data_IF_135171543331
#
_entry.id   IF_135171543331
#
_cell.length_a   1.000
_cell.length_b   1.000
_cell.length_c   1.000
_cell.angle_alpha   90.00
_cell.angle_beta   90.00
_cell.angle_gamma   90.00
#
_symmetry.space_group_name_H-M   'P 1'
#
loop_
_entity.id
_entity.type
_entity.pdbx_description
1 polymer ?
#
# COMPACT_ATOMS: atom_id res chain seq x y z
N UNK A 1 17.44 -5.72 3.65
CA UNK A 1 16.58 -4.86 3.43
C UNK A 1 17.24 -3.39 2.50
N UNK A 2 15.94 -3.13 1.96
CA UNK A 2 17.00 -2.17 0.64
C UNK A 2 17.09 -1.04 1.67
N UNK A 3 17.90 0.02 2.01
CA UNK A 3 18.19 0.60 2.73
C UNK A 3 17.39 2.31 2.61
N UNK A 4 17.24 1.84 1.10
CA UNK A 4 16.42 3.06 0.38
C UNK A 4 14.63 3.04 0.70
N UNK A 5 14.30 1.92 1.08
CA UNK A 5 13.09 1.81 1.23
C UNK A 5 12.60 2.00 2.53
N UNK A 6 13.72 1.02 3.54
CA UNK A 6 13.73 1.10 4.76
C UNK A 6 13.30 3.09 5.25
N UNK A 7 15.03 3.80 4.27
CA UNK A 7 14.85 5.34 4.60
C UNK A 7 13.44 5.93 4.36
N UNK A 8 12.65 5.59 3.45
CA UNK A 8 11.17 5.95 3.01
C UNK A 8 10.23 5.53 3.55
N UNK A 9 10.08 4.62 4.22
CA UNK A 9 9.10 4.04 5.38
C UNK A 9 9.45 4.94 6.96
N UNK A 10 10.49 5.23 7.36
CA UNK A 10 11.16 5.68 8.27
C UNK A 10 11.42 7.02 8.78
N UNK A 11 12.04 6.98 7.87
CA UNK A 11 12.60 8.15 7.56
C UNK A 11 11.79 9.73 6.90
N UNK A 12 11.42 9.36 5.43
CA UNK A 12 10.54 10.25 5.00
C UNK A 12 9.21 10.38 5.42
N UNK A 13 7.86 8.96 5.50
CA UNK A 13 6.91 9.12 5.88
C UNK A 13 6.45 9.19 7.04
N UNK A 14 7.78 9.14 8.48
CA UNK A 14 7.64 9.63 9.87
C UNK A 14 8.22 10.97 9.80
N UNK A 15 9.39 11.69 9.07
CA UNK A 15 9.22 12.75 9.03
C UNK A 15 8.26 13.50 9.19
N UNK A 16 7.31 13.61 8.06
CA UNK A 16 6.27 13.88 7.60
C UNK A 16 4.87 14.03 8.48
N UNK A 17 4.55 12.93 9.18
CA UNK A 17 4.02 12.75 10.29
C UNK A 17 3.89 13.18 11.26
N UNK A 18 5.35 14.13 12.27
CA UNK A 18 5.86 14.74 12.97
C UNK A 18 6.04 16.46 12.49
N UNK A 19 6.58 16.68 11.03
CA UNK A 19 6.28 17.89 10.57
C UNK A 19 5.28 18.71 10.23
N UNK A 20 4.33 17.75 9.51
CA UNK A 20 3.12 17.97 8.54
C UNK A 20 1.87 17.72 8.64
N UNK A 21 1.65 16.90 9.78
CA UNK A 21 0.47 16.75 10.51
C UNK A 21 -0.24 15.86 9.88
N UNK A 22 0.47 15.11 9.30
CA UNK A 22 -0.71 14.12 8.41
C UNK A 22 -1.13 13.03 9.59
N UNK A 23 -2.45 12.24 9.46
CA UNK A 23 -3.39 11.86 10.51
C UNK A 23 -2.79 10.08 10.73
N UNK A 24 -1.98 10.22 9.54
CA UNK A 24 -1.10 8.16 9.94
C UNK A 24 -2.32 7.48 8.96
N UNK A 25 -1.09 6.46 8.51
CA UNK A 25 -1.84 5.39 7.75
C UNK A 25 -3.08 5.24 7.90
N UNK A 26 -3.36 4.68 9.26
CA UNK A 26 -4.86 4.58 9.23
C UNK A 26 -5.83 5.36 9.43
N UNK A 27 -5.60 6.46 9.58
CA UNK A 27 -6.97 8.10 9.30
C UNK A 27 -6.55 8.33 7.60
N UNK A 28 -5.65 7.91 7.09
CA UNK A 28 -5.45 8.50 5.21
C UNK A 28 -6.42 6.93 4.88
N UNK A 29 -6.27 6.00 5.10
CA UNK A 29 -7.13 4.96 4.54
C UNK A 29 -8.65 4.81 5.19
N UNK A 30 -8.58 5.73 6.18
CA UNK A 30 -10.24 5.92 6.44
C UNK A 30 -10.79 6.71 5.20
N UNK A 31 -9.88 7.77 5.20
CA UNK A 31 -10.37 9.16 4.71
C UNK A 31 -10.84 8.28 2.91
N UNK A 32 -9.97 7.54 2.33
CA UNK A 32 -9.38 6.57 1.14
C UNK A 32 -10.96 6.01 1.12
N UNK A 33 -11.13 5.07 1.83
CA UNK A 33 -12.65 4.36 1.92
C UNK A 33 -13.59 5.40 1.97
N UNK A 34 -13.42 6.53 2.29
CA UNK A 34 -14.59 7.69 2.27
C UNK A 34 -14.87 7.78 0.64
N UNK A 35 -14.20 8.13 0.36
CA UNK A 35 -14.22 8.69 -0.91
C UNK A 35 -13.96 8.10 -2.11
N UNK A 36 -13.40 6.58 -2.14
CA UNK A 36 -13.80 5.70 -2.57
C UNK A 36 -14.98 5.16 -2.49
N UNK A 37 -15.66 5.17 -2.17
CA UNK A 37 -16.90 4.64 -1.54
C UNK A 37 -17.93 4.04 -2.70
N UNK A 38 -18.08 5.28 -3.89
CA UNK A 38 -18.74 5.01 -5.48
C UNK A 38 -18.05 3.88 -6.06
N UNK A 39 -16.91 3.18 -6.14
CA UNK A 39 -16.57 2.24 -6.64
C UNK A 39 -15.45 0.92 -6.09
N UNK A 40 -16.46 0.97 -4.88
CA UNK A 40 -15.73 -0.20 -4.25
C UNK A 40 -16.45 -1.85 -4.62
N UNK A 41 -15.78 -2.50 -4.19
CA UNK A 41 -16.17 -3.87 -5.58
C UNK A 41 -15.61 -4.31 -7.17
N UNK A 42 -14.82 -2.78 -7.37
CA UNK A 42 -14.28 -2.42 -8.33
C UNK A 42 -12.69 -2.98 -8.45
N UNK A 43 -11.89 -2.26 -9.30
CA UNK A 43 -10.37 -2.59 -9.25
C UNK A 43 -9.35 -0.98 -8.68
N UNK A 44 -8.45 -1.29 -8.21
CA UNK A 44 -7.88 0.08 -7.61
C UNK A 44 -6.17 -0.23 -8.63
N UNK A 45 -5.50 1.07 -8.49
CA UNK A 45 -4.00 0.97 -9.13
C UNK A 45 -3.68 2.00 -8.06
N UNK A 46 -2.36 1.76 -7.28
CA UNK A 46 -2.04 2.99 -6.15
C UNK A 46 -0.40 3.35 -6.92
N UNK A 47 -0.58 4.04 -7.82
CA UNK A 47 0.45 4.56 -8.22
C UNK A 47 1.64 5.42 -7.27
N UNK A 48 2.75 5.06 -7.83
CA UNK A 48 4.25 5.42 -6.67
C UNK A 48 3.86 4.85 -5.54
N UNK A 49 3.52 3.38 -5.46
CA UNK A 49 3.13 2.83 -3.93
C UNK A 49 4.34 2.51 -3.09
N UNK A 50 5.78 2.50 -3.35
CA UNK A 50 6.92 2.32 -2.96
C UNK A 50 6.75 1.09 -2.63
N UNK A 51 6.74 0.36 -1.21
CA UNK A 51 7.04 -0.56 -0.40
C UNK A 51 5.50 -1.18 -0.26
N UNK A 52 4.58 -0.87 -0.76
CA UNK A 52 3.15 -1.46 -1.03
C UNK A 52 2.45 -1.09 0.37
N UNK A 53 2.77 -0.02 0.73
CA UNK A 53 2.06 0.69 2.55
C UNK A 53 0.43 0.34 2.40
N UNK A 54 -0.21 1.05 1.15
CA UNK A 54 -1.66 1.45 1.07
C UNK A 54 -2.00 0.04 -0.06
N UNK A 55 -1.47 -0.46 -0.79
CA UNK A 55 -1.50 -1.42 -1.66
C UNK A 55 -1.97 -2.64 -0.24
N UNK A 56 -1.24 -2.49 0.14
CA UNK A 56 -1.59 -4.29 1.15
C UNK A 56 -2.59 -3.53 2.18
N UNK A 57 -3.14 -2.30 2.43
CA UNK A 57 -3.71 -2.08 3.56
C UNK A 57 -5.49 -2.11 2.68
N UNK A 58 -5.54 -1.59 1.17
CA UNK A 58 -6.51 -2.13 0.65
C UNK A 58 -6.76 -3.24 -0.01
N UNK A 59 -5.55 -4.31 -0.29
CA UNK A 59 -5.59 -5.18 -0.48
C UNK A 59 -6.21 -6.24 0.50
N UNK A 60 -6.08 -6.01 1.89
CA UNK A 60 -6.43 -6.75 2.93
C UNK A 60 -7.90 -6.60 3.69
N UNK A 61 -8.21 -5.04 3.48
CA UNK A 61 -9.34 -4.43 3.31
C UNK A 61 -10.75 -5.59 2.44
N UNK A 62 -10.20 -5.96 1.49
CA UNK A 62 -11.32 -7.00 0.73
C UNK A 62 -12.12 -5.87 0.16
N UNK A 63 -12.19 -4.74 -0.18
CA UNK A 63 -13.00 -3.41 -0.66
C UNK A 63 -12.77 -3.76 -2.10
N UNK A 64 -11.72 -4.15 -2.74
CA UNK A 64 -11.71 -3.94 -4.23
C UNK A 64 -11.57 -5.53 -4.40
N UNK A 65 -11.83 -6.07 -5.81
CA UNK A 65 -11.90 -7.04 -6.21
C UNK A 65 -10.38 -7.49 -6.76
N UNK A 66 -9.88 -6.04 -7.43
CA UNK A 66 -8.28 -6.20 -7.52
C UNK A 66 -7.43 -5.24 -7.27
N UNK A 67 -6.14 -5.14 -7.00
CA UNK A 67 -5.26 -4.32 -6.16
C UNK A 67 -3.89 -4.32 -6.97
N UNK A 68 -4.20 -3.07 -7.88
CA UNK A 68 -2.38 -2.90 -8.30
C UNK A 68 -1.55 -2.41 -7.80
N UNK A 69 -0.67 -2.63 -7.32
CA UNK A 69 0.74 -2.00 -6.67
C UNK A 69 1.75 -1.87 -7.98
N UNK A 70 1.73 0.19 -8.35
CA UNK A 70 2.28 0.38 -9.08
C UNK A 70 3.80 1.20 -8.91
N UNK A 71 4.58 0.91 -9.04
CA UNK A 71 6.11 1.75 -9.08
C UNK A 71 7.44 1.36 -9.88
N UNK A 72 7.97 2.93 -10.01
CA UNK A 72 9.14 2.70 -10.85
C UNK A 72 10.21 2.02 -10.95
N UNK A 73 10.36 1.81 -9.54
CA UNK A 73 11.41 1.18 -8.83
C UNK A 73 11.24 -0.40 -8.75
N UNK A 74 11.89 -1.24 -9.02
CA UNK A 74 12.38 -2.86 -9.35
C UNK A 74 12.22 -3.00 -7.43
N UNK A 75 13.44 -2.10 -7.13
CA UNK A 75 13.65 -2.12 -5.21
C UNK A 75 12.71 -2.31 -4.73
N UNK A 76 11.59 -0.94 -4.90
CA UNK A 76 10.53 -0.70 -4.28
C UNK A 76 9.38 -2.00 -4.44
N UNK A 77 9.25 -2.77 -5.57
CA UNK A 77 8.02 -3.59 -6.28
C UNK A 77 8.78 -4.89 -5.48
N UNK A 78 9.87 -5.04 -5.14
CA UNK A 78 10.55 -6.30 -4.82
C UNK A 78 10.20 -6.52 -3.24
N UNK A 79 10.37 -5.26 -2.63
CA UNK A 79 10.22 -5.25 -1.12
C UNK A 79 8.50 -5.51 -0.97
N UNK A 80 7.76 -4.75 -1.47
CA UNK A 80 6.60 -4.82 -1.79
C UNK A 80 6.05 -5.72 -1.52
N UNK A 81 6.50 -6.72 -2.79
CA UNK A 81 6.07 -8.47 -2.90
C UNK A 81 6.74 -9.55 -1.44
N UNK A 82 7.79 -9.02 -0.86
CA UNK A 82 8.28 -9.50 0.21
C UNK A 82 7.38 -9.40 1.37
N UNK A 83 6.85 -8.24 1.71
CA UNK A 83 6.04 -7.66 2.35
C UNK A 83 4.60 -8.56 2.45
N UNK A 84 4.33 -8.77 1.18
CA UNK A 84 2.92 -9.25 0.71
C UNK A 84 3.18 -10.97 1.26
N UNK A 85 4.15 -11.21 0.99
CA UNK A 85 4.61 -12.83 1.58
C UNK A 85 4.91 -13.09 3.20
N UNK A 86 4.97 -11.84 3.99
CA UNK A 86 5.05 -11.92 5.48
C UNK A 86 4.31 -11.97 6.47
N UNK A 87 3.14 -10.88 5.53
CA UNK A 87 1.70 -10.42 6.59
C UNK A 87 0.73 -11.67 6.21
N UNK A 88 0.19 -12.33 7.64
CA UNK A 88 -0.76 -13.44 7.92
C UNK A 88 -1.62 -12.52 7.59
N UNK A 89 -2.72 -13.40 6.92
CA UNK A 89 -3.85 -13.16 6.32
C UNK A 89 -4.17 -12.89 5.02
N UNK A 90 -2.95 -12.51 4.40
CA UNK A 90 -3.08 -11.69 3.11
C UNK A 90 -3.76 -12.72 1.85
N UNK A 91 -4.56 -11.75 1.04
CA UNK A 91 -5.36 -12.60 0.06
C UNK A 91 -4.24 -13.54 -1.02
N UNK A 92 -5.06 -14.37 -0.80
CA UNK A 92 -3.93 -15.19 -2.39
C UNK A 92 -4.23 -14.32 -3.58
N UNK A 93 -2.64 -14.34 -4.46
CA UNK A 93 -2.69 -13.68 -5.64
C UNK A 93 -3.67 -14.51 -6.54
N UNK A 94 -4.62 -14.06 -7.49
CA UNK A 94 -5.12 -14.75 -8.71
C UNK A 94 -4.37 -14.67 -9.88
N UNK A 95 -3.73 -15.87 -9.73
CA UNK A 95 -2.85 -16.32 -10.66
C UNK A 95 -3.24 -16.74 -12.08
N UNK A 96 -4.32 -16.75 -12.66
CA UNK A 96 -5.30 -16.83 -13.68
C UNK A 96 -4.88 -16.11 -14.68
N UNK A 97 -3.91 -15.63 -15.62
CA UNK A 97 -3.90 -14.87 -16.76
C UNK A 97 -4.10 -16.39 -17.55
#
# INVERSE_FOLDING_TARGET
MPLVSFLYERGWRQTFSVWGGFPGPEKEFELMKGFLKPVLGGNIIDASCGSGLFSRLFAKSGLFSLVVALDYSENMLRQCYEFVQQEDNFPKEYTNF
#
